data_IF_546173391983
#
_entry.id   IF_546173391983
#
_cell.length_a   1.000
_cell.length_b   1.000
_cell.length_c   1.000
_cell.angle_alpha   90.00
_cell.angle_beta   90.00
_cell.angle_gamma   90.00
#
_symmetry.space_group_name_H-M   'P 1'
#
loop_
_entity.id
_entity.type
_entity.pdbx_description
1 polymer ?
#
# COMPACT_ATOMS: atom_id res chain seq x y z
N UNK A 1 -11.21 3.36 5.48
CA UNK A 1 -10.12 3.07 5.18
C UNK A 1 -9.44 2.04 5.96
N UNK A 2 -9.01 2.97 7.06
CA UNK A 2 -8.01 2.19 8.20
C UNK A 2 -8.87 0.70 8.56
N UNK A 3 -9.83 0.42 8.82
CA UNK A 3 -10.32 -0.67 9.38
C UNK A 3 -9.81 -1.77 8.59
N UNK A 4 -10.05 -1.77 7.05
CA UNK A 4 -9.64 -2.64 6.45
C UNK A 4 -8.48 -2.97 6.08
N UNK A 5 -7.81 -1.89 6.20
CA UNK A 5 -6.39 -2.01 5.72
C UNK A 5 -5.21 -2.12 7.41
N UNK A 6 -5.63 -2.16 7.93
CA UNK A 6 -4.82 -2.71 9.28
C UNK A 6 -5.63 -3.09 9.97
N UNK A 7 -6.86 -3.27 10.42
CA UNK A 7 -7.53 -4.09 11.41
C UNK A 7 -7.46 -5.29 10.51
N UNK A 8 -7.95 -5.64 9.57
CA UNK A 8 -8.14 -6.72 8.65
C UNK A 8 -6.99 -7.67 8.80
N UNK A 9 -5.54 -7.60 8.75
CA UNK A 9 -4.96 -7.90 8.68
C UNK A 9 -3.76 -8.31 10.27
N UNK A 10 -4.66 -7.78 11.32
CA UNK A 10 -4.12 -7.82 12.41
C UNK A 10 -5.34 -8.73 13.11
N UNK A 11 -6.49 -8.88 12.82
CA UNK A 11 -7.92 -9.76 13.08
C UNK A 11 -7.30 -11.04 12.79
N UNK A 12 -6.61 -11.22 11.17
CA UNK A 12 -6.40 -12.18 11.30
C UNK A 12 -4.80 -13.02 11.57
N UNK A 13 -4.08 -12.58 12.12
CA UNK A 13 -3.01 -12.97 12.90
C UNK A 13 -3.49 -12.82 14.35
N UNK A 14 -4.54 -11.99 15.05
CA UNK A 14 -4.69 -12.35 16.13
C UNK A 14 -5.74 -13.79 16.50
N UNK A 15 -6.44 -14.16 15.11
CA UNK A 15 -7.37 -15.41 14.81
C UNK A 15 -6.36 -16.35 15.11
N UNK A 16 -4.97 -16.29 14.24
CA UNK A 16 -3.89 -17.56 14.62
C UNK A 16 -3.48 -17.53 16.15
N UNK A 17 -3.15 -16.66 16.78
CA UNK A 17 -3.12 -16.94 18.05
C UNK A 17 -3.76 -17.30 18.77
N UNK A 18 -5.63 -17.20 18.52
CA UNK A 18 -6.48 -17.26 19.27
C UNK A 18 -6.79 -18.98 18.74
N UNK A 19 -6.33 -19.65 17.60
CA UNK A 19 -6.44 -20.88 17.62
C UNK A 19 -5.65 -22.12 18.01
N UNK A 20 -4.19 -21.03 18.58
CA UNK A 20 -3.31 -21.98 19.06
C UNK A 20 -3.99 -22.13 20.71
N UNK A 21 -4.31 -20.82 21.65
CA UNK A 21 -5.55 -20.63 22.77
C UNK A 21 -6.15 -21.71 23.34
N UNK A 22 -7.19 -21.84 22.27
CA UNK A 22 -8.56 -22.57 22.06
C UNK A 22 -7.83 -24.16 21.98
N UNK A 23 -7.18 -24.49 21.06
CA UNK A 23 -6.44 -26.07 21.16
C UNK A 23 -5.83 -26.41 22.06
N UNK A 24 -4.79 -25.54 22.92
CA UNK A 24 -4.21 -26.11 23.67
C UNK A 24 -2.53 -25.94 23.10
N UNK A 25 -2.36 -25.45 21.75
CA UNK A 25 -1.36 -25.52 21.13
C UNK A 25 -0.89 -26.99 20.16
N UNK A 26 -1.53 -28.07 19.97
CA UNK A 26 -1.19 -29.09 19.16
C UNK A 26 -0.56 -29.11 18.24
N UNK A 27 0.20 -29.50 17.41
CA UNK A 27 0.83 -29.60 16.03
C UNK A 27 -0.43 -28.85 14.97
N UNK A 28 -1.91 -29.66 14.66
CA UNK A 28 -2.63 -28.89 13.99
C UNK A 28 -2.78 -27.42 14.11
N UNK A 29 -3.06 -26.88 15.37
CA UNK A 29 -3.08 -25.84 15.79
C UNK A 29 -2.25 -24.88 15.49
N UNK A 30 -1.26 -25.46 15.49
CA UNK A 30 0.19 -24.30 15.14
C UNK A 30 0.29 -24.32 13.97
N UNK A 31 0.17 -25.41 13.07
CA UNK A 31 -0.02 -25.30 11.60
C UNK A 31 -1.10 -24.47 10.76
N UNK A 32 -2.03 -24.60 11.41
CA UNK A 32 -3.21 -23.39 11.04
C UNK A 32 -2.99 -22.17 11.15
N UNK A 33 -2.32 -22.20 12.88
CA UNK A 33 -1.77 -20.62 13.08
C UNK A 33 -0.71 -19.95 11.64
N UNK A 34 0.03 -20.32 11.40
CA UNK A 34 1.42 -20.36 10.41
C UNK A 34 0.74 -19.82 9.78
N UNK A 35 -0.60 -20.89 8.82
CA UNK A 35 -1.67 -20.28 8.10
C UNK A 35 -1.98 -19.55 7.70
N UNK A 36 -2.62 -18.95 8.85
CA UNK A 36 -3.18 -17.61 9.25
C UNK A 36 -2.16 -16.37 9.13
N UNK A 37 -0.94 -16.49 9.98
CA UNK A 37 -0.52 -15.77 9.39
C UNK A 37 0.28 -14.92 8.46
N UNK A 38 0.99 -16.46 7.44
CA UNK A 38 0.90 -16.16 6.22
C UNK A 38 -0.16 -15.21 5.53
N UNK A 39 -1.37 -15.72 5.87
CA UNK A 39 -2.39 -14.68 4.78
C UNK A 39 -2.28 -13.47 5.29
N UNK A 40 -2.40 -13.41 6.44
CA UNK A 40 -2.62 -11.17 7.27
C UNK A 40 -1.34 -11.14 7.06
N UNK A 41 -0.02 -11.72 7.16
CA UNK A 41 1.18 -10.93 6.13
C UNK A 41 1.02 -10.33 4.94
N UNK A 42 0.43 -11.61 4.09
CA UNK A 42 0.29 -11.64 2.70
C UNK A 42 -0.86 -10.28 2.57
N UNK A 43 -1.85 -9.81 3.14
CA UNK A 43 -2.50 -9.02 3.18
C UNK A 43 -2.10 -7.48 3.44
N UNK A 44 -1.54 -7.40 4.64
CA UNK A 44 -0.40 -6.39 4.97
C UNK A 44 0.25 -6.22 4.01
N UNK A 45 1.01 -6.81 3.27
CA UNK A 45 2.22 -6.31 2.23
C UNK A 45 1.30 -6.10 1.29
N UNK A 46 0.05 -6.67 0.80
CA UNK A 46 -0.62 -6.45 -0.69
C UNK A 46 -1.07 -4.89 -0.34
N UNK A 47 -1.22 -4.57 0.86
CA UNK A 47 -1.95 -2.77 1.21
C UNK A 47 -1.19 -2.12 1.26
N UNK A 48 0.80 -2.40 1.62
CA UNK A 48 1.71 -1.22 1.41
C UNK A 48 1.95 -1.23 0.27
N UNK A 49 2.06 -2.21 -1.12
CA UNK A 49 2.38 -2.42 -2.42
C UNK A 49 1.31 -0.97 -2.87
N UNK A 50 0.05 -1.48 -2.37
CA UNK A 50 -1.35 -0.63 -3.08
C UNK A 50 -0.92 0.59 -3.02
N UNK A 51 -0.18 1.18 -1.94
CA UNK A 51 -0.34 2.66 -1.02
C UNK A 51 0.87 3.14 -1.77
N UNK A 52 1.77 2.04 -1.93
CA UNK A 52 2.84 2.79 -2.81
C UNK A 52 3.19 3.31 -4.61
N UNK A 53 2.14 2.34 -4.84
CA UNK A 53 1.17 2.55 -6.15
C UNK A 53 0.56 3.58 -6.73
N UNK A 54 -0.52 3.88 -5.42
CA UNK A 54 -1.47 5.31 -5.42
C UNK A 54 -0.50 6.08 -5.24
N UNK A 55 0.59 6.23 -4.65
CA UNK A 55 1.26 7.54 -4.83
C UNK A 55 2.12 7.83 -5.65
N UNK A 56 3.14 6.86 -6.73
CA UNK A 56 3.34 6.80 -8.13
C UNK A 56 2.61 7.23 -8.92
N UNK A 57 1.11 7.28 -8.83
CA UNK A 57 0.28 7.47 -10.00
C UNK A 57 -0.34 8.87 -9.82
N UNK A 58 -0.10 9.37 -8.49
CA UNK A 58 -0.25 11.11 -8.62
C UNK A 58 1.51 11.55 -8.97
N UNK A 59 2.33 11.19 -8.80
CA UNK A 59 3.89 11.74 -9.53
C UNK A 59 3.52 11.27 -11.09
N UNK A 60 3.24 10.18 -11.42
CA UNK A 60 2.81 10.25 -12.79
C UNK A 60 1.84 11.37 -13.27
N UNK A 61 0.27 11.25 -13.09
CA UNK A 61 -0.27 12.34 -13.41
C UNK A 61 0.71 14.39 -13.26
N UNK A 62 1.37 14.21 -12.14
CA UNK A 62 1.85 15.36 -12.49
C UNK A 62 2.78 15.58 -13.12
N UNK A 63 3.52 14.43 -13.47
CA UNK A 63 4.71 14.22 -14.55
C UNK A 63 3.92 15.00 -16.08
N UNK A 64 2.68 13.94 -16.25
CA UNK A 64 1.81 14.38 -17.80
C UNK A 64 1.39 15.44 -17.73
N UNK A 65 0.97 16.35 -16.79
CA UNK A 65 0.24 17.66 -16.31
C UNK A 65 1.52 18.33 -17.06
N UNK A 66 2.76 18.00 -16.29
CA UNK A 66 3.96 19.40 -16.68
C UNK A 66 4.43 19.16 -18.03
N UNK A 67 4.20 18.38 -18.76
CA UNK A 67 4.43 18.38 -20.30
C UNK A 67 3.26 18.85 -20.91
N UNK A 68 2.01 18.37 -20.69
CA UNK A 68 1.07 19.10 -21.59
C UNK A 68 1.17 21.07 -21.20
N UNK A 69 1.83 21.39 -20.58
CA UNK A 69 1.96 22.62 -19.43
C UNK A 69 3.14 22.98 -21.12
N UNK A 70 4.21 22.01 -20.71
CA UNK A 70 4.97 22.93 -21.58
C UNK A 70 5.19 22.31 -22.84
N UNK A 71 4.38 21.89 -23.58
CA UNK A 71 3.59 21.88 -24.92
C UNK A 71 3.00 22.97 -25.32
N UNK A 72 2.16 23.19 -24.54
CA UNK A 72 1.30 24.89 -24.60
C UNK A 72 1.90 25.58 -24.56
N UNK A 73 3.08 26.05 -23.71
CA UNK A 73 3.39 27.24 -23.41
C UNK A 73 5.06 26.85 -23.70
N UNK A 74 5.94 26.19 -24.52
CA UNK A 74 7.18 26.15 -24.67
C UNK A 74 7.73 26.27 -23.67
N UNK A 75 7.28 26.41 -22.41
CA UNK A 75 8.32 26.17 -21.22
C UNK A 75 7.43 25.41 -19.91
N UNK A 76 8.42 25.27 -18.88
CA UNK A 76 8.21 24.33 -17.80
C UNK A 76 7.46 25.56 -16.96
N UNK A 77 6.19 24.68 -16.63
CA UNK A 77 5.25 25.43 -15.16
C UNK A 77 6.45 26.13 -13.70
N UNK A 78 7.37 25.31 -13.67
CA UNK A 78 8.46 25.66 -12.50
C UNK A 78 9.93 26.65 -13.37
N UNK A 79 9.51 27.00 -14.15
CA UNK A 79 10.40 28.18 -15.08
C UNK A 79 9.67 28.98 -15.16
N UNK A 80 9.62 30.21 -14.44
CA UNK A 80 9.66 31.57 -15.11
C UNK A 80 9.80 32.12 -16.26
N UNK A 81 9.01 32.52 -16.94
CA UNK A 81 9.30 32.94 -18.70
C UNK A 81 10.27 33.78 -18.60
N UNK A 82 11.42 33.25 -18.67
CA UNK A 82 12.81 34.21 -18.97
C UNK A 82 12.65 35.28 -20.05
N UNK A 83 11.81 36.45 -19.52
CA UNK A 83 11.49 37.65 -20.35
C UNK A 83 13.46 38.09 -20.47
N UNK A 84 13.34 37.45 -22.24
CA UNK A 84 15.12 37.27 -22.70
C UNK A 84 14.96 39.20 -22.84
N UNK A 85 16.40 39.47 -22.76
CA UNK A 85 16.49 41.28 -22.81
C UNK A 85 16.21 41.83 -23.93
#
# INVERSE_FOLDING_TARGET
MAVVRTWLPIAILLAGVLLIVVRGGDETSIEGAFALWGAGLSVWLLNILFRIGVTGDRDRHAEDEARDYFERHGHWPDEAPTQGP
#
